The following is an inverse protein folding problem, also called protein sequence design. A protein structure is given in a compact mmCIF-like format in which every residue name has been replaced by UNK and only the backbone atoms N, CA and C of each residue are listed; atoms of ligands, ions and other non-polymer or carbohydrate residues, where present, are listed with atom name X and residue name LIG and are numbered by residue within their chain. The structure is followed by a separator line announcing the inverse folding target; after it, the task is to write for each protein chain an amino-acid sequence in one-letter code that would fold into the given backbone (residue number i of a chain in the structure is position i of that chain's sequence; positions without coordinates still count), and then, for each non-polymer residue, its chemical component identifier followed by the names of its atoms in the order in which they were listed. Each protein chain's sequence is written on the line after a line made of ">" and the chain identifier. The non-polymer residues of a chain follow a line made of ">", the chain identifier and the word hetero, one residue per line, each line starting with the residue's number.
data_IF_245815622761
#
_entry.id   IF_245815622761
#
_cell.length_a   1.000
_cell.length_b   1.000
_cell.length_c   1.000
_cell.angle_alpha   90.00
_cell.angle_beta   90.00
_cell.angle_gamma   90.00
#
_symmetry.space_group_name_H-M   'P 1'
#
loop_
_entity.id
_entity.type
_entity.pdbx_description
1 polymer ?
#
# COMPACT_ATOMS: atom_id res chain seq x y z
N UNK A 1 -56.35 17.34 -9.03
CA UNK A 1 -54.77 17.35 -9.64
C UNK A 1 -53.63 18.17 -8.59
N UNK A 2 -54.21 18.53 -7.12
CA UNK A 2 -53.08 19.33 -6.65
C UNK A 2 -52.94 18.34 -5.45
N UNK A 3 -54.11 17.50 -4.97
CA UNK A 3 -53.66 16.47 -4.01
C UNK A 3 -52.73 15.63 -4.64
N UNK A 4 -52.72 15.06 -5.36
CA UNK A 4 -51.48 13.58 -6.14
C UNK A 4 -49.91 14.42 -5.99
N UNK A 5 -49.97 15.82 -6.36
CA UNK A 5 -48.64 16.54 -6.22
C UNK A 5 -47.81 16.47 -4.72
N UNK A 6 -48.83 16.42 -3.67
CA UNK A 6 -48.14 16.54 -2.14
C UNK A 6 -48.45 15.26 -1.81
N UNK A 7 -49.07 13.94 -2.06
CA UNK A 7 -48.32 13.03 -2.16
C UNK A 7 -46.71 12.16 -2.86
N UNK A 8 -46.72 12.84 -3.98
CA UNK A 8 -45.02 12.40 -4.54
C UNK A 8 -44.55 12.97 -3.81
N UNK A 9 -44.38 14.39 -3.24
CA UNK A 9 -43.24 15.11 -2.19
C UNK A 9 -42.94 14.67 -1.10
N UNK A 10 -43.87 13.96 -0.73
CA UNK A 10 -43.93 13.15 0.76
C UNK A 10 -42.98 11.65 0.46
N UNK A 11 -42.95 10.72 -0.64
CA UNK A 11 -42.19 10.04 -1.25
C UNK A 11 -40.69 10.32 -1.07
N UNK A 12 -40.49 11.79 -0.77
CA UNK A 12 -38.93 12.04 -0.93
C UNK A 12 -37.82 11.76 0.75
N UNK A 13 -38.95 12.14 1.55
CA UNK A 13 -38.91 11.78 3.15
C UNK A 13 -38.31 10.41 3.38
N UNK A 14 -38.91 9.13 2.30
CA UNK A 14 -38.65 7.70 3.00
C UNK A 14 -37.12 7.52 2.88
N UNK A 15 -36.89 7.60 4.42
CA UNK A 15 -35.55 7.26 5.10
C UNK A 15 -34.71 6.79 4.12
N UNK A 16 -33.53 7.93 3.84
CA UNK A 16 -32.31 7.05 3.61
C UNK A 16 -31.63 5.89 4.09
N UNK A 17 -31.37 5.07 3.53
CA UNK A 17 -31.25 3.60 4.44
C UNK A 17 -30.02 3.87 5.16
N UNK A 18 -29.92 3.86 6.50
CA UNK A 18 -29.43 4.35 7.56
C UNK A 18 -27.51 3.51 7.08
N UNK A 19 -26.72 4.15 6.72
CA UNK A 19 -25.51 4.17 5.73
C UNK A 19 -24.54 3.74 7.26
N UNK A 20 -24.44 2.50 7.03
CA UNK A 20 -23.49 1.70 8.06
C UNK A 20 -22.56 2.48 8.76
N UNK A 21 -22.55 2.71 9.91
CA UNK A 21 -21.03 3.95 9.86
C UNK A 21 -20.20 3.66 9.32
N UNK A 22 -19.41 4.97 8.93
CA UNK A 22 -18.12 4.40 8.80
C UNK A 22 -17.27 3.54 9.27
N UNK A 23 -16.43 2.93 9.15
CA UNK A 23 -15.92 1.84 9.95
C UNK A 23 -14.83 2.82 10.74
N UNK A 24 -14.72 2.82 12.13
CA UNK A 24 -13.77 3.72 13.04
C UNK A 24 -12.90 2.96 12.92
N UNK A 25 -11.38 3.71 12.37
CA UNK A 25 -9.95 3.28 12.49
C UNK A 25 -9.29 3.66 13.90
N UNK A 26 -8.79 2.37 14.51
CA UNK A 26 -8.72 2.69 15.62
C UNK A 26 -7.08 2.87 15.56
N UNK A 27 -6.43 4.00 16.37
CA UNK A 27 -4.52 3.70 15.98
C UNK A 27 -4.18 2.28 17.38
N UNK A 28 -3.68 1.57 16.07
CA UNK A 28 -2.66 0.30 16.68
C UNK A 28 -1.20 0.41 16.83
N UNK A 29 -0.64 0.93 18.07
CA UNK A 29 0.55 0.69 18.22
C UNK A 29 0.91 0.10 19.44
N UNK A 30 2.32 -0.71 19.61
CA UNK A 30 3.01 -1.51 20.58
C UNK A 30 3.39 -0.75 21.56
N UNK A 31 3.86 -1.63 22.84
CA UNK A 31 4.24 -0.97 23.96
C UNK A 31 5.89 -0.14 23.92
N UNK A 32 6.04 -0.31 22.80
CA UNK A 32 7.13 0.60 22.06
C UNK A 32 6.73 1.98 21.51
N UNK A 33 5.96 2.46 21.13
CA UNK A 33 4.94 3.19 20.92
C UNK A 33 5.41 3.00 19.38
N UNK A 34 5.49 1.94 18.59
CA UNK A 34 5.35 1.96 17.20
C UNK A 34 4.26 1.34 16.55
N UNK A 35 4.00 2.03 15.35
CA UNK A 35 2.68 1.25 14.32
C UNK A 35 3.64 0.40 13.69
N UNK A 36 3.27 -0.85 13.56
CA UNK A 36 3.40 -2.33 13.04
C UNK A 36 2.56 -2.75 11.70
N UNK A 37 2.82 -2.92 10.18
CA UNK A 37 2.22 -3.47 9.07
C UNK A 37 3.25 -3.87 8.49
N UNK A 38 2.56 -4.84 7.99
CA UNK A 38 3.07 -6.43 7.14
C UNK A 38 2.56 -5.52 5.38
N UNK A 39 3.55 -5.50 4.20
CA UNK A 39 3.57 -5.39 3.69
C UNK A 39 4.19 -6.48 2.01
N UNK A 40 3.28 -6.67 1.18
CA UNK A 40 3.78 -7.75 0.08
C UNK A 40 3.43 -6.90 -1.30
N UNK A 41 4.43 -7.40 -1.70
CA UNK A 41 4.63 -7.18 -3.68
C UNK A 41 5.17 -8.37 -4.47
N UNK A 42 4.83 -9.00 -5.26
CA UNK A 42 5.15 -10.18 -6.18
C UNK A 42 5.41 -11.20 -4.71
N UNK A 43 6.89 -11.76 -4.87
CA UNK A 43 7.07 -12.62 -3.45
C UNK A 43 7.82 -11.69 -2.72
N UNK A 44 7.82 -10.69 -2.55
CA UNK A 44 8.40 -9.56 -1.47
C UNK A 44 7.34 -9.51 -0.03
N UNK A 45 8.18 -9.52 0.91
CA UNK A 45 7.05 -9.99 2.37
C UNK A 45 8.20 -8.46 3.10
N UNK A 46 7.19 -7.43 3.32
CA UNK A 46 7.95 -6.33 3.98
C UNK A 46 7.39 -6.44 5.40
N UNK A 47 7.88 -6.46 6.70
CA UNK A 47 7.70 -6.23 7.98
C UNK A 47 7.89 -4.47 8.23
N UNK A 48 7.36 -3.98 8.85
CA UNK A 48 7.79 -2.27 8.34
C UNK A 48 6.99 -2.03 10.02
N UNK A 49 7.79 -1.09 10.76
CA UNK A 49 7.85 -0.37 11.87
C UNK A 49 7.66 1.18 11.63
N UNK A 50 7.33 1.82 12.06
CA UNK A 50 6.81 3.04 12.19
C UNK A 50 6.60 3.65 13.54
N UNK A 51 8.10 4.65 13.76
CA UNK A 51 7.67 5.18 15.44
C UNK A 51 7.94 7.04 14.84
N UNK A 52 7.68 7.66 15.52
CA UNK A 52 8.13 9.48 15.92
C UNK A 52 9.78 9.22 15.49
N UNK A 53 10.28 10.12 14.70
CA UNK A 53 11.26 10.53 15.05
C UNK A 53 12.22 11.41 13.38
N UNK A 54 13.12 11.55 13.19
CA UNK A 54 14.16 12.23 12.31
C UNK A 54 13.37 11.92 10.48
N UNK A 55 12.94 10.95 9.98
CA UNK A 55 13.29 10.42 8.85
C UNK A 55 13.60 9.01 8.13
N UNK A 56 14.49 8.72 8.91
CA UNK A 56 15.24 7.56 9.02
C UNK A 56 14.89 6.32 8.68
N UNK A 57 15.06 6.17 7.56
CA UNK A 57 14.83 4.77 6.86
C UNK A 57 15.92 3.74 6.92
N UNK A 58 15.49 2.64 7.75
CA UNK A 58 16.90 1.45 8.07
C UNK A 58 16.43 0.02 7.37
N UNK A 59 16.41 -0.37 6.21
CA UNK A 59 16.23 -2.00 5.89
C UNK A 59 17.49 -2.81 5.95
N UNK A 60 16.96 -4.25 6.76
CA UNK A 60 17.81 -4.97 7.07
C UNK A 60 18.70 -4.86 8.21
N UNK A 61 18.59 -3.95 8.53
CA UNK A 61 19.82 -2.69 9.25
C UNK A 61 21.03 -2.26 8.73
N UNK A 62 20.20 -2.17 7.49
CA UNK A 62 21.39 -1.39 6.46
C UNK A 62 20.74 0.24 6.24
N UNK A 63 21.05 1.20 6.28
CA UNK A 63 20.71 2.58 5.62
C UNK A 63 19.87 2.23 4.28
N UNK A 64 19.07 3.00 4.01
CA UNK A 64 18.25 2.44 2.39
C UNK A 64 18.64 2.90 1.22
N UNK A 65 20.07 3.85 1.54
CA UNK A 65 20.82 4.39 0.15
C UNK A 65 21.57 3.07 -0.11
N UNK A 66 22.37 2.16 0.80
CA UNK A 66 23.35 1.33 0.13
C UNK A 66 22.33 0.34 -0.08
N UNK A 67 21.25 0.12 0.58
CA UNK A 67 20.50 -1.55 0.61
C UNK A 67 19.37 -1.25 -0.84
N UNK A 68 18.90 0.04 -1.09
CA UNK A 68 18.32 0.66 -2.33
C UNK A 68 19.44 1.66 -3.35
N UNK A 69 20.51 0.88 -3.92
CA UNK A 69 21.47 1.83 -4.81
C UNK A 69 20.40 2.72 -5.35
N UNK A 70 19.58 2.39 -6.27
CA UNK A 70 18.73 2.59 -7.50
C UNK A 70 17.63 3.69 -6.76
N UNK A 71 18.57 5.22 -7.12
CA UNK A 71 17.49 6.14 -6.59
C UNK A 71 15.70 6.11 -6.52
N UNK A 72 15.77 5.40 -8.08
CA UNK A 72 14.31 5.32 -7.84
C UNK A 72 13.34 4.55 -7.39
N UNK A 73 13.93 3.57 -6.83
CA UNK A 73 13.28 2.68 -5.73
C UNK A 73 13.48 3.09 -4.31
N UNK A 74 14.32 4.22 -4.03
CA UNK A 74 14.05 4.92 -2.92
C UNK A 74 13.16 5.80 -3.05
N UNK A 75 12.66 6.40 -4.17
CA UNK A 75 11.83 7.40 -4.31
C UNK A 75 10.25 6.57 -4.52
N UNK A 76 10.26 5.19 -4.97
CA UNK A 76 8.86 4.76 -4.73
C UNK A 76 8.55 4.30 -3.15
N UNK A 77 9.62 4.14 -2.41
CA UNK A 77 9.02 3.96 -1.66
C UNK A 77 8.86 4.73 -0.36
N UNK A 78 9.29 6.14 -0.47
CA UNK A 78 9.14 7.75 0.11
C UNK A 78 7.39 7.72 -0.46
N UNK A 79 7.30 7.88 -1.45
CA UNK A 79 5.79 8.24 -1.88
C UNK A 79 4.67 8.30 -0.79
N UNK A 80 4.05 7.31 -0.08
CA UNK A 80 3.51 7.44 1.00
C UNK A 80 3.52 8.64 2.09
N UNK A 81 4.89 8.64 2.07
CA UNK A 81 4.84 9.88 3.27
C UNK A 81 5.07 10.92 2.77
N UNK A 82 5.63 11.02 1.06
CA UNK A 82 5.48 12.47 0.48
C UNK A 82 4.47 13.16 0.78
N UNK A 83 3.26 11.66 -0.06
CA UNK A 83 2.03 12.32 0.04
C UNK A 83 1.09 12.54 1.49
N UNK A 84 1.83 12.44 2.51
CA UNK A 84 0.94 13.03 3.75
C UNK A 84 1.77 14.30 4.19
N UNK A 85 2.57 14.54 4.17
CA UNK A 85 4.06 15.26 4.04
C UNK A 85 4.38 15.01 5.93
N UNK A 86 5.06 14.16 5.49
CA UNK A 86 5.18 13.04 7.16
C UNK A 86 6.55 13.00 6.71
N UNK A 87 7.43 13.10 5.59
CA UNK A 87 8.84 12.81 5.43
C UNK A 87 10.23 12.47 6.72
N UNK A 88 10.02 13.38 7.69
CA UNK A 88 11.21 13.77 8.53
C UNK A 88 10.48 13.94 9.76
N UNK A 89 9.09 12.62 9.75
CA UNK A 89 8.32 12.73 11.62
C UNK A 89 8.36 11.68 11.75
N UNK A 90 8.74 10.33 10.86
CA UNK A 90 9.15 9.35 11.28
C UNK A 90 10.03 8.58 11.13
N UNK A 91 10.63 7.92 11.67
CA UNK A 91 11.77 6.63 11.01
C UNK A 91 11.16 5.77 10.94
N UNK A 92 11.52 4.76 10.30
CA UNK A 92 10.88 3.67 9.35
C UNK A 92 12.21 2.30 9.47
N UNK A 93 11.57 1.37 9.77
CA UNK A 93 12.16 0.41 10.46
C UNK A 93 12.23 -0.82 9.54
N UNK A 94 12.95 -1.43 8.45
CA UNK A 94 12.38 -2.59 7.64
C UNK A 94 13.00 -3.72 7.58
N UNK A 95 12.15 -4.90 8.02
CA UNK A 95 12.84 -6.21 7.84
C UNK A 95 12.03 -6.86 6.55
N UNK A 96 12.72 -7.08 5.57
CA UNK A 96 12.31 -7.78 4.51
C UNK A 96 12.79 -8.57 3.61
N UNK A 97 11.81 -9.87 3.46
CA UNK A 97 12.38 -11.20 2.39
C UNK A 97 12.03 -11.09 0.97
N UNK A 98 12.40 -11.93 0.21
CA UNK A 98 12.29 -12.76 -0.83
C UNK A 98 11.93 -11.63 -1.87
N UNK A 99 11.97 -12.15 -3.11
CA UNK A 99 11.34 -11.43 -4.54
C UNK A 99 13.03 -10.51 -4.53
N UNK A 100 12.92 -9.84 -5.76
CA UNK A 100 14.35 -9.20 -6.05
C UNK A 100 13.85 -7.43 -5.41
N UNK A 101 14.62 -6.69 -5.66
CA UNK A 101 14.94 -5.38 -5.00
C UNK A 101 13.94 -4.34 -5.98
N UNK A 102 13.22 -4.64 -6.70
CA UNK A 102 12.08 -3.43 -7.07
C UNK A 102 10.69 -4.39 -6.85
N UNK A 103 10.87 -5.50 -6.55
CA UNK A 103 9.47 -5.95 -5.66
C UNK A 103 9.41 -5.75 -3.96
N UNK A 104 10.66 -6.25 -3.44
CA UNK A 104 10.89 -5.81 -2.03
C UNK A 104 10.67 -3.96 -1.71
N UNK A 105 11.22 -2.96 -2.42
CA UNK A 105 10.55 -1.24 -2.38
C UNK A 105 9.21 -1.37 -3.08
N UNK A 106 8.58 -1.78 -3.62
CA UNK A 106 7.12 -1.90 -3.72
C UNK A 106 6.17 -2.25 -2.17
N UNK A 107 6.64 -4.04 -1.67
CA UNK A 107 6.64 -4.29 -0.49
C UNK A 107 6.41 -3.35 0.49
N UNK A 108 7.58 -2.62 1.02
CA UNK A 108 8.33 -1.57 1.58
C UNK A 108 7.09 -0.90 1.42
N UNK A 109 7.18 0.11 0.49
CA UNK A 109 5.79 1.48 0.13
C UNK A 109 4.73 0.85 0.66
N UNK A 110 3.87 -0.46 0.52
CA UNK A 110 2.31 -0.62 0.72
C UNK A 110 2.89 -0.79 2.34
N UNK A 111 3.74 -1.28 2.84
CA UNK A 111 4.40 -1.44 4.32
C UNK A 111 3.52 -0.02 5.10
N UNK A 112 4.61 0.81 4.57
CA UNK A 112 4.78 2.21 4.84
C UNK A 112 3.35 2.69 5.12
N UNK A 113 2.64 2.42 4.05
CA UNK A 113 1.29 3.21 3.77
C UNK A 113 -0.06 2.46 4.94
N UNK A 114 0.27 1.14 4.70
CA UNK A 114 -0.61 0.43 6.39
C UNK A 114 0.05 0.80 7.73
N UNK A 115 1.12 0.93 7.84
CA UNK A 115 1.78 1.79 9.53
C UNK A 115 1.60 2.88 9.59
N UNK A 116 1.24 3.73 8.22
CA UNK A 116 0.56 5.08 8.69
C UNK A 116 -0.57 5.21 8.99
N UNK A 117 -1.36 4.44 8.49
CA UNK A 117 -3.03 4.29 8.77
C UNK A 117 -3.11 3.50 10.41
N UNK A 118 -2.39 2.40 10.41
CA UNK A 118 -2.31 2.45 12.16
C UNK A 118 -1.81 3.44 13.14
N UNK A 119 -1.33 4.15 12.77
CA UNK A 119 -0.50 5.34 13.84
C UNK A 119 -0.97 6.38 13.52
N UNK A 120 -1.99 7.35 12.23
CA UNK A 120 -2.84 8.31 12.64
C UNK A 120 -3.79 7.71 11.03
N UNK A 121 -5.30 7.39 11.63
CA UNK A 121 -5.99 6.80 11.00
C UNK A 121 -6.94 7.78 9.91
N UNK A 122 -6.60 8.83 10.39
CA UNK A 122 -6.79 10.18 9.26
C UNK A 122 -6.71 9.65 8.18
N UNK A 123 -5.09 9.60 7.94
CA UNK A 123 -4.24 9.03 6.66
C UNK A 123 -4.69 8.54 6.05
N UNK A 124 -5.93 7.78 6.26
CA UNK A 124 -6.14 6.55 5.31
C UNK A 124 -6.90 7.02 4.21
N UNK A 125 -7.85 8.45 4.30
CA UNK A 125 -8.31 8.71 3.08
C UNK A 125 -7.62 8.98 1.88
N UNK A 126 -6.98 9.73 2.14
CA UNK A 126 -5.84 10.31 1.14
C UNK A 126 -4.85 9.18 0.42
N UNK A 127 -4.17 7.75 1.74
CA UNK A 127 -3.89 6.51 0.94
C UNK A 127 -4.26 5.34 0.31
N UNK A 128 -6.04 5.90 0.19
CA UNK A 128 -6.61 5.09 -0.50
C UNK A 128 -6.51 5.54 -1.64
N UNK A 129 -7.39 6.57 -1.28
CA UNK A 129 -7.04 7.43 -2.95
C UNK A 129 -6.16 7.36 -3.72
N UNK A 130 -5.41 7.92 -3.90
CA UNK A 130 -4.14 7.16 -4.23
C UNK A 130 -3.18 5.91 -4.48
N UNK A 131 -4.43 4.59 -3.65
CA UNK A 131 -3.88 3.24 -4.32
C UNK A 131 -2.84 2.59 -3.24
N UNK A 132 -2.28 3.20 -2.57
CA UNK A 132 -1.07 2.58 -1.97
C UNK A 132 -1.65 1.61 -0.79
N UNK A 133 -2.86 1.46 -0.63
CA UNK A 133 -3.21 0.69 0.21
C UNK A 133 -3.98 -0.73 -0.44
N UNK A 134 -4.41 -0.84 -1.52
CA UNK A 134 -4.26 -2.06 -2.38
C UNK A 134 -2.85 -2.51 -2.72
N UNK A 135 -3.00 -4.14 -2.61
CA UNK A 135 -2.05 -4.87 -2.83
C UNK A 135 -1.78 -4.99 -4.50
N UNK A 136 -0.51 -4.69 -4.82
CA UNK A 136 -0.69 -5.17 -6.49
C UNK A 136 -0.64 -6.64 -6.93
N UNK A 137 -1.57 -6.94 -6.96
CA UNK A 137 -1.58 -8.59 -7.66
C UNK A 137 -0.73 -9.00 -8.44
N UNK A 138 -0.10 -8.17 -9.45
CA UNK A 138 0.26 -8.97 -10.66
C UNK A 138 2.40 -9.51 -10.48
N UNK A 139 2.06 -10.55 -10.42
CA UNK A 139 2.98 -12.00 -10.44
C UNK A 139 3.74 -12.59 -11.94
N UNK A 140 5.08 -12.78 -11.47
CA UNK A 140 5.32 -13.10 -12.89
C UNK A 140 4.94 -14.35 -12.88
N UNK A 141 4.25 -14.08 -14.41
CA UNK A 141 3.69 -15.69 -15.29
C UNK A 141 4.50 -17.55 -15.08
N UNK A 142 4.01 -18.02 -15.02
CA UNK A 142 4.60 -19.39 -14.89
C UNK A 142 4.78 -19.42 -16.67
N UNK A 143 6.13 -20.22 -16.79
CA UNK A 143 6.22 -20.72 -17.76
C UNK A 143 5.85 -22.04 -18.40
N UNK A 144 5.29 -21.94 -19.94
CA UNK A 144 4.51 -22.89 -20.67
C UNK A 144 5.20 -23.93 -20.98
N UNK A 145 4.62 -25.39 -20.85
CA UNK A 145 4.92 -26.27 -21.91
C UNK A 145 5.40 -25.63 -23.32
N UNK A 146 6.02 -26.21 -23.96
CA UNK A 146 6.74 -25.85 -25.33
C UNK A 146 6.65 -23.87 -25.91
N UNK A 147 6.96 -23.54 -24.89
CA UNK A 147 7.33 -22.22 -25.30
C UNK A 147 8.78 -21.91 -24.36
N UNK A 148 9.53 -20.76 -24.61
CA UNK A 148 10.76 -20.18 -24.30
C UNK A 148 10.56 -19.73 -22.91
N UNK A 149 9.55 -18.86 -23.09
CA UNK A 149 9.14 -18.39 -21.56
C UNK A 149 7.57 -18.52 -21.30
N UNK A 150 6.89 -17.29 -20.42
CA UNK A 150 5.29 -17.49 -20.04
C UNK A 150 4.51 -17.66 -21.61
N UNK A 151 5.04 -16.45 -22.37
CA UNK A 151 4.38 -16.51 -23.50
C UNK A 151 5.43 -16.52 -25.11
N UNK A 152 6.60 -16.25 -24.89
CA UNK A 152 7.78 -16.36 -25.92
C UNK A 152 7.48 -17.44 -26.22
N UNK A 153 7.34 -17.78 -27.84
CA UNK A 153 7.62 -18.97 -28.55
C UNK A 153 9.20 -19.01 -28.82
N UNK A 154 9.45 -20.60 -29.29
CA UNK A 154 10.68 -20.72 -29.87
C UNK A 154 10.57 -20.05 -31.52
N UNK A 155 11.47 -20.07 -31.91
CA UNK A 155 11.50 -19.50 -33.03
C UNK A 155 11.11 -20.66 -33.98
N UNK A 156 10.66 -20.26 -35.32
CA UNK A 156 10.39 -21.72 -36.31
C UNK A 156 11.73 -21.18 -37.11
N UNK A 157 12.10 -22.22 -37.77
CA UNK A 157 12.85 -22.83 -38.58
C UNK A 157 12.46 -23.68 -39.42
N UNK A 158 12.43 -22.68 -40.87
CA UNK A 158 12.14 -23.56 -42.09
C UNK A 158 13.66 -24.17 -42.64
N UNK A 159 13.42 -25.29 -42.38
CA UNK A 159 14.25 -26.74 -43.10
C UNK A 159 13.23 -27.52 -43.81
#
# INVERSE_FOLDING_TARGET
>A
MAEVLQSLSQLGDVAKPDQPAAPVHVKKVDAQGRAYATGKRKNAIARVWIKPGSGKVTVNGRDQEIYFARPVLRLVLKQPLQLVDRVTQYDVVVSVKGGGLSGQAGAVRHGISKALTFYEPELRGPLKKEGFLTRDSRVVERKKFGKAKARRSFQFSKR
#
